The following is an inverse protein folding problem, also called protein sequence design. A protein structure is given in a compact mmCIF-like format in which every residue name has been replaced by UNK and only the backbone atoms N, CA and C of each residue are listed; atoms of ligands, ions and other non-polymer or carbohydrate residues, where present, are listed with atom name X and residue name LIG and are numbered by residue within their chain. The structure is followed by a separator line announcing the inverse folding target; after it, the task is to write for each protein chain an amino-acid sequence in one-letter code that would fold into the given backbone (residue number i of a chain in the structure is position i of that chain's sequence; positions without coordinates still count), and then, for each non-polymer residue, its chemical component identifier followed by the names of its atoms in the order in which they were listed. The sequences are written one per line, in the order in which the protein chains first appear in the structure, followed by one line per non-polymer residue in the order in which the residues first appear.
data_IF_162046225757
#
_entry.id   IF_162046225757
#
_cell.length_a   1.000
_cell.length_b   1.000
_cell.length_c   1.000
_cell.angle_alpha   90.00
_cell.angle_beta   90.00
_cell.angle_gamma   90.00
#
_symmetry.space_group_name_H-M   'P 1'
#
loop_
_entity.id
_entity.type
_entity.pdbx_description
1 polymer ?
#
# COMPACT_ATOMS: atom_id res chain seq x y z
N UNK A 1 15.72 -9.89 13.15
CA UNK A 1 14.85 -10.90 13.37
C UNK A 1 15.11 -12.29 12.95
N UNK A 2 14.46 -12.86 13.64
CA UNK A 2 14.86 -14.54 13.17
C UNK A 2 13.43 -15.57 13.03
N UNK A 3 13.67 -15.67 11.53
CA UNK A 3 12.57 -16.40 10.67
C UNK A 3 12.28 -17.72 11.40
N UNK A 4 12.63 -18.06 11.81
CA UNK A 4 12.19 -19.49 13.08
C UNK A 4 10.83 -18.77 13.46
N UNK A 5 11.68 -18.07 14.18
CA UNK A 5 9.70 -16.99 15.10
C UNK A 5 8.66 -16.68 14.09
N UNK A 6 8.98 -16.28 12.90
CA UNK A 6 8.01 -15.99 12.29
C UNK A 6 7.09 -17.26 11.74
N UNK A 7 7.69 -18.61 11.58
CA UNK A 7 7.12 -19.82 11.46
C UNK A 7 6.29 -19.55 12.42
N UNK A 8 6.85 -19.96 13.69
CA UNK A 8 6.27 -20.00 14.97
C UNK A 8 4.81 -19.34 15.35
N UNK A 9 4.86 -17.84 14.82
CA UNK A 9 4.12 -17.18 14.94
C UNK A 9 2.71 -17.22 14.19
N UNK A 10 3.08 -17.83 12.99
CA UNK A 10 2.12 -18.14 11.56
C UNK A 10 1.56 -19.50 12.37
N UNK A 11 2.13 -20.43 12.78
CA UNK A 11 1.67 -21.81 13.66
C UNK A 11 0.35 -21.17 14.50
N UNK A 12 1.22 -20.71 15.38
CA UNK A 12 0.11 -20.30 16.70
C UNK A 12 -0.89 -19.39 16.13
N UNK A 13 -0.95 -18.47 15.05
CA UNK A 13 -1.92 -17.52 14.51
C UNK A 13 -2.86 -18.86 14.03
N UNK A 14 -2.72 -19.60 13.21
CA UNK A 14 -3.42 -20.42 12.54
C UNK A 14 -3.92 -21.63 13.58
N UNK A 15 -3.34 -21.63 14.49
CA UNK A 15 -4.33 -22.55 15.72
C UNK A 15 -5.08 -21.26 16.30
N UNK A 16 -4.95 -20.30 17.01
CA UNK A 16 -5.87 -18.97 17.49
C UNK A 16 -7.31 -18.85 16.43
N UNK A 17 -6.55 -18.89 15.60
CA UNK A 17 -8.27 -18.58 14.23
C UNK A 17 -9.00 -20.17 14.59
N UNK A 18 -8.01 -21.66 14.30
CA UNK A 18 -9.09 -22.57 14.09
C UNK A 18 -9.67 -22.80 15.69
N UNK A 19 -9.37 -22.24 16.50
CA UNK A 19 -9.59 -22.62 18.40
C UNK A 19 -10.54 -22.11 18.12
N UNK A 20 -10.78 -20.37 17.43
CA UNK A 20 -12.25 -19.24 17.30
C UNK A 20 -12.81 -19.78 16.43
N UNK A 21 -12.94 -20.49 15.36
CA UNK A 21 -13.84 -20.83 14.18
C UNK A 21 -13.12 -22.05 13.49
N UNK A 22 -13.43 -23.20 13.38
CA UNK A 22 -12.59 -24.49 13.11
C UNK A 22 -12.90 -24.42 11.14
N UNK A 23 -14.16 -23.57 10.98
CA UNK A 23 -14.46 -23.80 9.19
C UNK A 23 -13.43 -22.58 8.52
N UNK A 24 -12.25 -21.61 9.53
CA UNK A 24 -12.36 -20.14 9.55
C UNK A 24 -11.34 -20.16 7.75
N UNK A 25 -10.80 -21.35 7.16
CA UNK A 25 -10.22 -21.76 6.04
C UNK A 25 -10.85 -22.06 5.18
N UNK A 26 -11.64 -22.75 5.50
CA UNK A 26 -12.78 -23.41 4.45
C UNK A 26 -13.59 -22.36 4.10
N UNK A 27 -14.50 -20.72 4.70
CA UNK A 27 -14.68 -20.17 4.92
C UNK A 27 -13.75 -19.20 3.50
N UNK A 28 -12.64 -18.90 4.24
CA UNK A 28 -11.78 -17.98 3.72
C UNK A 28 -11.51 -18.80 1.98
N UNK A 29 -11.29 -19.78 1.56
CA UNK A 29 -11.16 -20.38 0.79
C UNK A 29 -12.55 -20.59 -0.36
N UNK A 30 -13.52 -19.97 0.34
CA UNK A 30 -14.52 -19.73 -1.01
C UNK A 30 -14.73 -18.84 -1.65
N UNK A 31 -13.70 -17.81 -1.51
CA UNK A 31 -13.70 -16.69 -2.43
C UNK A 31 -13.55 -15.37 -1.52
N UNK A 32 -13.10 -14.51 -2.13
CA UNK A 32 -13.60 -12.37 -1.80
C UNK A 32 -14.35 -11.95 -2.93
N UNK A 33 -15.13 -11.12 -1.90
CA UNK A 33 -15.27 -9.77 -2.64
C UNK A 33 -15.24 -8.75 -1.73
N UNK A 34 -14.52 -8.62 -2.07
CA UNK A 34 -13.76 -6.50 -1.25
C UNK A 34 -14.87 -5.44 -2.11
N UNK A 35 -15.35 -5.10 -1.30
CA UNK A 35 -15.76 -3.24 -1.61
C UNK A 35 -14.90 -2.22 -1.89
N UNK A 36 -13.64 -2.44 -1.37
CA UNK A 36 -12.41 -1.77 -1.83
C UNK A 36 -11.37 -2.21 -2.43
N UNK A 37 -10.65 -1.31 -3.04
CA UNK A 37 -9.16 -1.90 -3.79
C UNK A 37 -8.75 -0.24 -2.79
N UNK A 38 -7.69 -0.73 -2.32
CA UNK A 38 -6.91 0.02 -1.29
C UNK A 38 -5.21 0.27 -1.91
N UNK A 39 -4.42 1.32 -2.67
CA UNK A 39 -3.55 1.62 -2.86
C UNK A 39 -2.96 2.23 -1.64
N UNK A 40 -1.78 1.35 -1.00
CA UNK A 40 -0.74 2.18 -0.36
C UNK A 40 0.57 2.10 -0.34
N UNK A 41 1.35 2.05 0.10
CA UNK A 41 2.67 2.60 0.47
C UNK A 41 3.49 1.09 1.00
N UNK A 42 4.47 0.79 0.79
CA UNK A 42 5.03 -0.62 0.94
C UNK A 42 5.77 -0.71 2.08
N UNK A 43 5.71 1.26 3.07
CA UNK A 43 6.16 1.46 4.63
C UNK A 43 5.31 0.19 5.34
N UNK A 44 6.40 -0.47 6.45
CA UNK A 44 5.85 -1.58 6.93
C UNK A 44 5.08 -1.16 8.28
N UNK A 45 5.09 0.05 8.44
CA UNK A 45 3.71 0.98 9.15
C UNK A 45 2.07 1.01 8.56
N UNK A 46 2.21 0.67 7.45
CA UNK A 46 0.93 0.47 6.46
C UNK A 46 0.61 -1.03 6.21
N UNK A 47 -0.37 -1.34 7.17
CA UNK A 47 -1.19 -1.94 7.68
C UNK A 47 -2.43 -1.94 7.09
N UNK A 48 -3.23 -2.10 5.47
CA UNK A 48 -4.79 -1.65 5.30
C UNK A 48 -5.49 -2.04 6.00
N UNK A 49 -5.22 -3.58 5.97
CA UNK A 49 -6.85 -4.43 7.12
C UNK A 49 -6.98 -3.62 8.67
N UNK A 50 -5.55 -3.75 8.89
CA UNK A 50 -6.09 -3.59 10.58
C UNK A 50 -5.83 -2.02 10.33
N UNK A 51 -5.75 -1.39 9.87
CA UNK A 51 -5.77 0.22 9.78
C UNK A 51 -7.13 0.57 9.56
N UNK A 52 -8.13 -0.77 8.98
CA UNK A 52 -9.33 -0.20 8.43
C UNK A 52 -10.57 -1.15 9.87
N UNK A 53 -9.92 -1.70 10.29
CA UNK A 53 -10.72 -2.68 11.27
C UNK A 53 -11.40 -3.85 10.50
N UNK A 54 -10.67 -4.33 9.08
CA UNK A 54 -11.34 -4.93 8.02
C UNK A 54 -10.53 -6.19 8.00
N UNK A 55 -11.10 -7.45 8.01
CA UNK A 55 -10.54 -8.78 7.95
C UNK A 55 -10.40 -9.36 6.12
N UNK A 56 -9.37 -10.57 6.52
CA UNK A 56 -8.79 -11.08 5.18
C UNK A 56 -10.11 -11.30 4.09
N UNK A 57 -10.33 -10.60 3.03
CA UNK A 57 -11.01 -10.76 1.68
C UNK A 57 -12.23 -9.93 1.86
N UNK A 58 -12.11 -8.75 2.59
CA UNK A 58 -12.61 -7.34 2.80
C UNK A 58 -12.19 -6.36 1.59
N UNK A 59 -10.81 -6.59 1.82
CA UNK A 59 -10.24 -5.58 1.13
C UNK A 59 -9.61 -6.07 -0.22
N UNK A 60 -9.15 -5.51 -1.21
CA UNK A 60 -7.85 -5.77 -2.34
C UNK A 60 -6.79 -4.25 -2.56
N UNK A 61 -5.78 -5.06 -1.93
CA UNK A 61 -4.52 -4.36 -1.57
C UNK A 61 -3.65 -4.67 -2.81
N UNK A 62 -2.96 -2.98 -2.93
CA UNK A 62 -2.01 -2.84 -3.77
C UNK A 62 -1.02 -1.94 -3.12
N UNK A 63 0.27 -2.86 -2.55
CA UNK A 63 1.61 -1.72 -2.56
C UNK A 63 2.39 -1.38 -3.00
N UNK A 64 2.98 -0.11 -3.62
CA UNK A 64 3.89 0.02 -3.65
C UNK A 64 4.98 1.33 -3.33
N UNK A 65 6.18 1.58 -4.04
CA UNK A 65 7.12 2.37 -2.57
C UNK A 65 6.31 3.96 -3.15
N UNK A 66 5.85 4.84 -2.43
CA UNK A 66 4.89 6.15 -2.14
C UNK A 66 3.59 5.92 -3.05
N UNK A 67 2.86 4.50 -3.01
CA UNK A 67 1.95 4.73 -3.40
C UNK A 67 1.14 5.13 -5.00
N UNK A 68 2.23 4.88 -5.87
CA UNK A 68 2.04 5.76 -7.03
C UNK A 68 1.20 4.92 -7.64
N UNK A 69 0.10 5.60 -8.77
CA UNK A 69 -0.44 4.94 -9.80
C UNK A 69 0.22 5.24 -11.41
N UNK A 70 0.77 4.89 -12.04
CA UNK A 70 1.60 5.30 -13.05
C UNK A 70 1.08 4.44 -14.09
N UNK A 71 0.21 5.23 -15.23
CA UNK A 71 -0.38 5.00 -16.39
C UNK A 71 -0.02 3.75 -17.06
N UNK A 72 1.56 3.68 -17.13
CA UNK A 72 2.09 2.62 -17.80
C UNK A 72 2.72 1.94 -17.20
N UNK A 73 2.72 1.45 -15.95
CA UNK A 73 2.92 0.52 -14.83
C UNK A 73 1.91 -0.75 -14.75
N UNK A 74 2.36 -1.61 -15.67
CA UNK A 74 1.44 -2.80 -15.93
C UNK A 74 1.34 -3.24 -14.73
N UNK A 75 2.17 -3.69 -13.80
CA UNK A 75 1.53 -3.85 -12.10
C UNK A 75 0.14 -2.79 -11.50
N UNK A 76 0.61 -1.73 -11.63
CA UNK A 76 -0.93 -1.49 -10.98
C UNK A 76 -1.89 -1.24 -11.71
N UNK A 77 -1.68 -0.80 -13.07
CA UNK A 77 -3.02 -1.17 -13.68
C UNK A 77 -3.66 -2.51 -13.98
N UNK A 78 -2.80 -3.85 -14.14
CA UNK A 78 -3.48 -5.07 -14.14
C UNK A 78 -3.82 -5.03 -12.44
N UNK A 79 -3.87 -4.72 -11.54
CA UNK A 79 -4.75 -4.32 -10.12
C UNK A 79 -5.99 -3.50 -10.00
N UNK A 80 -5.89 -2.73 -10.52
CA UNK A 80 -6.27 -1.66 -11.07
C UNK A 80 -7.81 -2.20 -11.78
N UNK A 81 -7.52 -3.06 -12.99
CA UNK A 81 -8.55 -3.65 -13.88
C UNK A 81 -8.94 -4.59 -13.46
N UNK A 82 -8.14 -5.48 -12.62
CA UNK A 82 -8.56 -6.59 -11.68
C UNK A 82 -9.95 -6.16 -10.75
N UNK A 83 -9.47 -5.47 -9.72
CA UNK A 83 -10.61 -4.78 -9.04
C UNK A 83 -11.97 -4.22 -9.39
N UNK A 84 -11.34 -2.99 -10.45
CA UNK A 84 -13.08 -2.76 -11.42
C UNK A 84 -13.38 -3.63 -12.20
N UNK A 85 -13.01 -4.64 -12.85
CA UNK A 85 -13.62 -5.15 -14.08
C UNK A 85 -13.73 -6.82 -13.32
N UNK A 86 -13.14 -7.65 -12.73
CA UNK A 86 -13.92 -8.72 -12.35
C UNK A 86 -13.92 -8.65 -11.09
N UNK A 87 -13.47 -7.82 -10.17
CA UNK A 87 -13.89 -7.47 -8.66
C UNK A 87 -15.27 -6.65 -8.20
N UNK A 88 -15.51 -5.89 -9.02
CA UNK A 88 -16.44 -4.81 -9.24
C UNK A 88 -16.18 -4.05 -8.11
N UNK A 89 -15.25 -4.02 -7.24
CA UNK A 89 -15.13 -3.01 -5.92
C UNK A 89 -15.78 -1.67 -5.95
N UNK A 90 -16.26 -1.16 -5.38
CA UNK A 90 -17.57 -0.01 -5.11
C UNK A 90 -16.46 1.06 -4.89
N UNK A 91 -15.17 0.84 -4.39
CA UNK A 91 -13.99 2.05 -3.99
C UNK A 91 -12.89 2.03 -4.36
N UNK A 92 -11.99 2.80 -5.09
CA UNK A 92 -10.50 2.89 -4.88
C UNK A 92 -10.10 3.86 -4.17
N UNK A 93 -9.06 3.45 -3.30
CA UNK A 93 -8.60 4.39 -2.39
C UNK A 93 -7.00 4.75 -2.67
N UNK A 94 -6.31 5.62 -2.53
CA UNK A 94 -5.19 5.88 -2.95
C UNK A 94 -4.44 6.33 -1.42
N UNK A 95 -3.83 5.87 -0.50
CA UNK A 95 -4.01 6.13 1.02
C UNK A 95 -1.93 6.57 1.03
N UNK A 96 -1.98 7.83 1.06
CA UNK A 96 -0.36 8.31 1.27
C UNK A 96 -0.63 8.10 2.67
N UNK A 97 0.53 8.67 3.44
CA UNK A 97 1.21 8.53 4.78
C UNK A 97 2.41 9.48 5.06
N UNK A 98 2.56 10.25 6.25
CA UNK A 98 3.27 10.91 6.77
C UNK A 98 4.47 10.37 6.88
N UNK A 99 5.74 11.09 6.70
CA UNK A 99 7.14 11.05 6.96
C UNK A 99 7.58 9.38 5.84
N UNK A 100 6.66 9.82 4.92
CA UNK A 100 7.40 8.63 3.90
C UNK A 100 8.58 8.62 3.01
N UNK A 101 9.43 7.43 3.16
CA UNK A 101 10.52 7.32 2.96
C UNK A 101 10.86 7.74 1.37
N UNK A 102 9.73 6.69 0.82
CA UNK A 102 9.94 7.30 -0.78
C UNK A 102 9.60 8.74 -1.53
N UNK A 103 9.03 9.41 -1.09
CA UNK A 103 8.68 10.75 -1.30
C UNK A 103 9.69 11.65 -0.63
N UNK A 104 10.48 11.13 0.51
CA UNK A 104 11.46 11.89 1.41
C UNK A 104 13.23 11.80 0.01
N UNK A 105 13.01 9.87 -0.04
CA UNK A 105 13.96 10.06 -1.20
C UNK A 105 13.85 10.77 -2.38
N UNK A 106 13.01 10.59 -3.21
CA UNK A 106 12.31 11.61 -4.63
C UNK A 106 12.94 12.75 -4.03
N UNK A 107 12.64 14.01 -3.16
CA UNK A 107 13.09 15.47 -2.71
C UNK A 107 14.93 15.41 -2.88
N UNK A 108 15.34 14.38 -2.50
CA UNK A 108 17.20 14.61 -2.24
C UNK A 108 17.71 14.08 -3.95
N UNK A 109 18.85 15.48 -3.82
CA UNK A 109 19.36 15.51 -4.83
C UNK A 109 20.24 14.23 -4.92
N UNK A 110 20.11 12.98 -4.89
CA UNK A 110 20.98 11.84 -4.23
C UNK A 110 20.88 10.55 -6.07
N UNK A 111 21.97 10.20 -6.33
CA UNK A 111 21.80 8.67 -7.47
C UNK A 111 20.52 8.06 -6.47
N UNK A 112 19.99 6.93 -7.02
CA UNK A 112 19.43 6.00 -5.81
C UNK A 112 19.04 4.78 -7.18
N UNK A 113 19.81 4.51 -7.85
CA UNK A 113 19.52 3.87 -8.94
C UNK A 113 18.46 3.57 -9.57
N UNK A 114 18.35 2.27 -9.76
CA UNK A 114 16.79 2.02 -10.32
C UNK A 114 15.57 2.56 -10.00
N UNK A 115 15.33 3.12 -8.72
CA UNK A 115 14.66 3.78 -7.87
C UNK A 115 14.55 5.39 -8.73
N UNK A 116 15.63 5.88 -9.37
CA UNK A 116 15.16 7.40 -10.22
C UNK A 116 14.30 7.17 -11.22
N UNK A 117 14.30 6.46 -11.79
CA UNK A 117 13.23 6.18 -13.07
C UNK A 117 11.42 6.45 -11.93
N UNK A 118 11.52 5.41 -11.24
CA UNK A 118 10.24 5.21 -10.49
C UNK A 118 10.08 6.49 -9.60
N UNK A 119 10.43 7.29 -8.87
CA UNK A 119 10.75 8.46 -8.13
C UNK A 119 10.33 9.80 -9.01
N UNK A 120 11.08 9.73 -10.32
CA UNK A 120 10.72 10.81 -11.27
C UNK A 120 8.84 11.31 -11.22
N UNK A 121 8.12 10.51 -10.97
CA UNK A 121 6.89 10.26 -11.02
C UNK A 121 6.60 11.61 -9.89
N UNK A 122 6.98 11.49 -8.44
CA UNK A 122 6.66 12.45 -7.50
C UNK A 122 7.64 13.54 -7.75
N UNK A 123 8.80 13.41 -8.56
CA UNK A 123 9.73 14.94 -8.65
C UNK A 123 8.89 15.69 -9.70
N UNK A 124 7.56 14.76 -10.82
CA UNK A 124 7.09 16.01 -11.32
C UNK A 124 5.96 16.48 -10.69
N UNK A 125 5.05 15.58 -9.92
CA UNK A 125 4.07 16.16 -8.86
C UNK A 125 5.14 17.75 -8.09
N UNK A 126 6.08 17.37 -7.26
CA UNK A 126 6.80 18.54 -6.64
C UNK A 126 6.98 19.55 -7.64
N UNK A 127 6.91 19.78 -9.06
CA UNK A 127 7.74 20.47 -9.84
C UNK A 127 6.76 21.49 -10.66
N UNK A 128 5.07 20.55 -10.53
CA UNK A 128 4.03 21.12 -11.06
C UNK A 128 3.48 21.82 -9.90
N UNK A 129 3.35 21.52 -8.59
CA UNK A 129 2.97 22.01 -7.27
C UNK A 129 3.94 22.85 -6.05
N UNK A 130 5.49 23.32 -6.87
CA UNK A 130 6.49 23.79 -6.09
C UNK A 130 6.23 25.05 -5.54
N UNK A 131 5.45 25.65 -5.84
CA UNK A 131 4.69 27.19 -5.27
C UNK A 131 4.19 26.88 -3.65
N UNK A 132 3.12 25.93 -3.95
CA UNK A 132 2.49 25.58 -2.47
C UNK A 132 3.18 24.75 -1.59
N UNK A 133 4.30 23.96 -2.46
CA UNK A 133 5.18 22.89 -1.51
C UNK A 133 6.18 23.63 -0.82
N UNK A 134 6.64 24.64 -1.25
CA UNK A 134 7.77 25.55 -0.52
C UNK A 134 7.36 26.98 0.14
N UNK A 135 5.84 26.93 0.10
CA UNK A 135 5.02 27.62 1.06
C UNK A 135 4.70 26.87 2.59
N UNK A 136 5.08 25.63 2.56
CA UNK A 136 4.49 24.96 3.83
C UNK A 136 6.06 25.21 4.74
N UNK A 137 6.00 25.79 5.42
CA UNK A 137 7.02 25.97 6.90
C UNK A 137 7.37 24.52 7.48
N UNK A 138 6.61 22.93 7.19
CA UNK A 138 6.74 22.49 8.36
C UNK A 138 7.35 21.34 7.28
N UNK A 139 8.28 20.99 7.74
CA UNK A 139 9.14 19.64 6.68
C UNK A 139 8.33 18.67 7.07
N UNK A 140 7.90 18.19 7.79
CA UNK A 140 7.02 16.93 8.00
C UNK A 140 5.76 16.34 7.47
N UNK A 141 5.32 17.95 7.15
CA UNK A 141 4.32 17.91 6.36
C UNK A 141 4.32 18.02 5.26
N UNK A 142 5.72 19.00 4.74
CA UNK A 142 5.90 18.00 3.50
C UNK A 142 5.98 17.01 2.38
N UNK A 143 5.98 16.08 3.38
CA UNK A 143 6.06 14.76 2.96
C UNK A 143 4.99 13.85 2.59
N UNK A 144 3.99 14.62 2.44
CA UNK A 144 2.48 13.77 1.75
C UNK A 144 2.45 14.14 0.45
N UNK A 145 2.42 13.33 -0.35
CA UNK A 145 2.25 13.29 -1.98
C UNK A 145 1.38 12.06 -1.59
#
# INVERSE_FOLDING_TARGET
MDLNNVFKNNEKWIKDRLDNDAEYFEKLGQGQNPELLFIGCSDSRVTAEELMGLGPGDVFVHRNIANMVVGTDANGMSVVNYAVTHLKVNHVVVCGHYACGGVKAAMQSADLGVLNGWLRNIRDVYRMHHNELNSIKDEEKNTIV
#
